data_IF_563340514515
#
_entry.id   IF_563340514515
#
_cell.length_a   1.000
_cell.length_b   1.000
_cell.length_c   1.000
_cell.angle_alpha   90.00
_cell.angle_beta   90.00
_cell.angle_gamma   90.00
#
_symmetry.space_group_name_H-M   'P 1'
#
loop_
_entity.id
_entity.type
_entity.pdbx_description
1 polymer ?
#
# COMPACT_ATOMS: atom_id res chain seq x y z
N UNK A 1 4.85 -23.73 2.74
CA UNK A 1 3.99 -22.38 2.88
C UNK A 1 2.95 -22.34 1.90
N UNK A 2 1.59 -22.30 1.84
CA UNK A 2 0.67 -22.24 0.52
C UNK A 2 1.19 -20.81 0.28
N UNK A 3 1.26 -20.61 -1.35
CA UNK A 3 1.33 -19.88 -1.91
C UNK A 3 0.82 -18.52 -1.66
N UNK A 4 -0.79 -18.41 -1.75
CA UNK A 4 -1.49 -17.66 -1.02
C UNK A 4 -1.14 -16.74 0.07
N UNK A 5 -0.54 -17.55 1.05
CA UNK A 5 -0.08 -16.81 2.35
C UNK A 5 0.88 -16.28 2.61
N UNK A 6 2.12 -16.80 1.40
CA UNK A 6 2.74 -16.25 0.94
C UNK A 6 2.69 -14.39 0.44
N UNK A 7 1.97 -14.92 -0.67
CA UNK A 7 1.54 -13.46 -1.73
C UNK A 7 1.01 -12.54 -0.72
N UNK A 8 -0.03 -12.77 0.13
CA UNK A 8 -0.50 -12.26 1.39
C UNK A 8 0.26 -11.30 2.43
N UNK A 9 1.13 -12.14 2.77
CA UNK A 9 2.12 -11.45 4.01
C UNK A 9 3.33 -11.05 3.28
N UNK A 10 3.62 -11.21 1.81
CA UNK A 10 4.49 -10.10 1.05
C UNK A 10 3.57 -8.99 0.83
N UNK A 11 2.62 -8.67 0.37
CA UNK A 11 1.44 -7.79 0.19
C UNK A 11 1.34 -7.14 1.37
N UNK A 12 1.24 -7.15 2.28
CA UNK A 12 0.81 -6.79 3.44
C UNK A 12 1.99 -6.02 4.78
N UNK A 13 2.93 -6.73 4.39
CA UNK A 13 4.30 -6.16 4.49
C UNK A 13 4.87 -4.71 4.35
N UNK A 14 4.45 -5.18 2.81
CA UNK A 14 4.81 -4.21 1.31
C UNK A 14 4.84 -2.46 1.84
N UNK A 15 3.32 -2.88 2.24
CA UNK A 15 2.16 -1.89 2.44
C UNK A 15 2.40 -1.12 3.97
N UNK A 16 3.18 -1.86 4.61
CA UNK A 16 3.28 -1.13 6.48
C UNK A 16 4.55 -0.70 6.30
N UNK A 17 5.65 -1.19 5.30
CA UNK A 17 7.29 -0.45 4.71
C UNK A 17 7.00 0.37 4.47
N UNK A 18 6.03 0.76 3.39
CA UNK A 18 5.72 2.14 2.63
C UNK A 18 5.15 2.87 3.74
N UNK A 19 3.59 2.61 4.79
CA UNK A 19 3.56 3.92 5.59
C UNK A 19 4.26 4.26 6.27
N UNK A 20 5.66 3.49 7.32
CA UNK A 20 6.55 4.03 7.62
C UNK A 20 7.51 4.57 7.42
N UNK A 21 7.98 4.25 5.99
CA UNK A 21 9.33 5.06 5.31
C UNK A 21 8.69 6.26 4.93
N UNK A 22 7.47 6.65 4.22
CA UNK A 22 6.67 7.95 3.88
C UNK A 22 6.27 8.45 5.31
N UNK A 23 6.04 7.92 6.35
CA UNK A 23 5.88 8.51 7.91
C UNK A 23 6.94 9.13 8.36
N UNK A 24 8.55 8.79 7.97
CA UNK A 24 9.70 9.17 8.58
C UNK A 24 9.94 10.35 7.28
N UNK A 25 9.53 10.51 6.36
CA UNK A 25 10.23 10.94 5.13
C UNK A 25 9.30 12.22 5.75
N UNK A 26 7.94 12.35 5.75
CA UNK A 26 7.20 13.47 5.89
C UNK A 26 7.62 14.35 7.14
N UNK A 27 8.18 13.47 8.61
CA UNK A 27 8.65 14.31 9.74
C UNK A 27 10.19 15.38 8.97
N UNK A 28 10.94 14.29 7.79
CA UNK A 28 11.86 15.36 7.80
C UNK A 28 11.67 16.13 6.86
N UNK A 29 10.41 16.63 6.55
CA UNK A 29 9.99 17.82 5.30
C UNK A 29 10.72 16.85 3.90
N UNK A 30 10.32 15.95 3.77
CA UNK A 30 10.67 15.09 2.03
C UNK A 30 9.63 14.36 1.71
N UNK A 31 8.98 14.86 0.50
CA UNK A 31 7.82 14.54 0.36
C UNK A 31 7.79 13.06 -0.67
N UNK A 32 7.20 12.52 -0.63
CA UNK A 32 7.13 11.71 -1.41
C UNK A 32 5.50 11.83 -2.02
N UNK A 33 5.18 12.00 -3.52
CA UNK A 33 4.25 12.47 -4.25
C UNK A 33 2.56 11.41 -4.01
N UNK A 34 2.26 11.24 -2.99
CA UNK A 34 1.11 10.58 -2.50
C UNK A 34 0.07 11.19 -3.30
N UNK A 35 -0.92 10.91 -4.12
CA UNK A 35 -1.33 11.63 -4.78
C UNK A 35 -3.00 11.94 -3.90
N UNK A 36 -3.14 11.57 -3.26
CA UNK A 36 -4.55 11.23 -2.57
C UNK A 36 -4.07 12.63 -1.47
N UNK A 37 -3.10 12.39 -0.51
CA UNK A 37 -3.12 13.66 0.35
C UNK A 37 -2.54 15.09 -0.76
N UNK A 38 -2.13 15.40 -1.61
CA UNK A 38 -2.02 15.92 -2.28
C UNK A 38 -3.26 16.31 -2.45
N UNK A 39 -3.91 15.90 -3.40
CA UNK A 39 -5.38 16.04 -3.50
C UNK A 39 -6.35 16.84 -2.44
N UNK A 40 -5.73 16.11 -0.90
CA UNK A 40 -6.94 16.59 -0.05
C UNK A 40 -6.10 17.64 0.48
N UNK A 41 -4.86 17.81 0.46
CA UNK A 41 -4.06 19.62 0.51
C UNK A 41 -3.95 18.99 2.29
N UNK A 42 -3.45 17.81 2.78
CA UNK A 42 -3.19 17.84 4.26
C UNK A 42 -1.59 17.99 4.52
N UNK A 43 -1.08 19.11 5.17
CA UNK A 43 -0.10 19.65 5.39
C UNK A 43 0.50 19.03 6.76
N UNK A 44 -0.24 18.38 7.88
CA UNK A 44 0.15 17.66 9.12
C UNK A 44 0.70 16.27 8.99
N UNK A 45 2.19 15.91 9.11
CA UNK A 45 2.41 14.36 8.97
C UNK A 45 1.39 13.45 9.50
N UNK A 46 1.30 13.93 10.93
CA UNK A 46 0.18 13.21 11.24
C UNK A 46 -0.86 12.55 11.17
N UNK A 47 -1.76 13.84 10.40
CA UNK A 47 -3.25 13.56 9.09
C UNK A 47 -2.45 12.95 8.22
N UNK A 48 -1.63 12.89 7.74
CA UNK A 48 -0.96 12.03 6.35
C UNK A 48 -1.03 10.94 6.70
N UNK A 49 -0.39 10.71 8.22
CA UNK A 49 -0.17 9.20 8.50
C UNK A 49 -1.46 8.75 8.41
N UNK A 50 -2.29 9.20 9.24
CA UNK A 50 -3.85 8.59 9.46
C UNK A 50 -4.17 8.72 7.78
N UNK A 51 -4.29 9.42 6.97
CA UNK A 51 -5.13 9.36 5.97
C UNK A 51 -4.68 8.17 5.43
N UNK A 52 -2.78 7.59 5.36
CA UNK A 52 -2.01 6.81 4.49
C UNK A 52 -2.42 5.24 5.20
N UNK A 53 -2.52 5.07 6.41
CA UNK A 53 -3.14 3.96 7.41
C UNK A 53 -4.96 3.70 6.86
N UNK A 54 -5.49 4.52 6.51
CA UNK A 54 -6.63 4.60 6.12
C UNK A 54 -6.90 4.24 5.12
N UNK A 55 -6.01 4.63 3.95
CA UNK A 55 -6.36 4.24 2.52
C UNK A 55 -5.67 2.74 1.93
N UNK A 56 -4.28 2.54 3.24
CA UNK A 56 -4.17 1.19 3.19
C UNK A 56 -5.06 -0.14 3.92
N UNK A 57 -6.16 0.61 5.00
CA UNK A 57 -7.19 -0.49 5.14
C UNK A 57 -8.05 -0.93 4.43
N UNK A 58 -8.29 0.24 3.67
CA UNK A 58 -9.12 0.36 2.47
C UNK A 58 -9.04 -1.03 1.43
N UNK A 59 -7.78 -0.84 0.84
CA UNK A 59 -6.99 -1.29 0.31
C UNK A 59 -6.99 -2.77 0.54
N UNK A 60 -6.58 -3.08 1.98
CA UNK A 60 -6.67 -4.92 2.36
C UNK A 60 -8.08 -4.96 2.30
N UNK A 61 -9.23 -4.72 2.62
CA UNK A 61 -10.63 -4.98 3.00
C UNK A 61 -10.80 -5.01 1.61
N UNK A 62 -10.69 -4.37 0.57
CA UNK A 62 -10.98 -4.31 -1.15
C UNK A 62 -10.51 -5.66 -1.88
N UNK A 63 -8.66 -6.45 -1.70
CA UNK A 63 -8.76 -7.63 -1.90
C UNK A 63 -8.73 -8.31 -1.47
N UNK A 64 -9.52 -8.02 0.24
CA UNK A 64 -9.85 -9.42 0.52
C UNK A 64 -11.26 -9.85 -0.05
N UNK A 65 -12.12 -8.86 -0.17
CA UNK A 65 -13.40 -9.04 -0.57
C UNK A 65 -13.60 -9.33 -2.37
N UNK A 66 -12.48 -9.34 -2.61
CA UNK A 66 -12.45 -8.99 -4.19
C UNK A 66 -11.81 -11.38 -4.24
N UNK A 67 -10.72 -11.54 -3.59
CA UNK A 67 -10.24 -12.89 -3.36
C UNK A 67 -11.36 -13.70 -2.86
N UNK A 68 -12.21 -13.01 -1.60
CA UNK A 68 -14.10 -13.97 -1.37
C UNK A 68 -14.68 -14.02 -2.59
N UNK A 69 -14.92 -13.11 -3.41
CA UNK A 69 -15.66 -13.14 -4.82
C UNK A 69 -14.95 -14.26 -5.17
N UNK A 70 -13.61 -14.43 -5.87
CA UNK A 70 -13.48 -15.18 -6.88
C UNK A 70 -13.06 -16.81 -6.35
N UNK A 71 -13.00 -16.81 -4.58
CA UNK A 71 -13.58 -18.35 -4.00
C UNK A 71 -14.79 -18.65 -4.22
N UNK A 72 -15.67 -18.06 -4.14
CA UNK A 72 -17.19 -18.16 -4.44
C UNK A 72 -17.33 -18.55 -5.40
N UNK A 73 -16.67 -18.59 -6.58
CA UNK A 73 -16.56 -18.42 -8.17
C UNK A 73 -15.73 -19.63 -8.74
N UNK A 74 -15.13 -19.87 -7.66
CA UNK A 74 -14.24 -21.22 -8.04
C UNK A 74 -13.10 -20.95 -9.03
N UNK A 75 -12.56 -19.36 -9.11
CA UNK A 75 -11.80 -18.37 -9.77
C UNK A 75 -10.34 -18.79 -8.96
N UNK A 76 -9.17 -18.39 -9.55
CA UNK A 76 -7.85 -18.58 -9.37
C UNK A 76 -7.65 -17.20 -8.46
N UNK A 77 -8.29 -17.22 -6.89
CA UNK A 77 -7.56 -16.08 -6.28
C UNK A 77 -5.81 -15.97 -6.27
N UNK A 78 -4.81 -16.94 -7.12
CA UNK A 78 -3.58 -16.06 -7.31
C UNK A 78 -3.60 -15.22 -8.46
N UNK A 79 -4.75 -14.82 -9.23
CA UNK A 79 -4.70 -14.41 -10.08
C UNK A 79 -5.07 -12.56 -9.99
N UNK A 80 -5.43 -12.58 -8.72
CA UNK A 80 -6.03 -11.04 -7.62
C UNK A 80 -4.88 -10.77 -7.12
N UNK A 81 -4.41 -11.29 -6.67
CA UNK A 81 -3.40 -11.43 -5.12
C UNK A 81 -1.98 -11.01 -6.04
N UNK A 82 -1.47 -11.85 -6.84
CA UNK A 82 -0.28 -11.80 -7.60
C UNK A 82 0.07 -10.36 -8.58
N UNK A 83 -0.97 -9.69 -8.74
CA UNK A 83 -0.86 -7.90 -9.77
C UNK A 83 -0.73 -6.99 -8.87
N UNK A 84 -1.78 -7.02 -7.73
CA UNK A 84 -1.58 -6.03 -6.52
C UNK A 84 -0.14 -6.08 -5.73
N UNK A 85 0.39 -7.55 -5.63
CA UNK A 85 1.46 -7.78 -4.69
C UNK A 85 2.66 -6.78 -6.06
N UNK A 86 3.08 -7.52 -6.90
CA UNK A 86 3.83 -6.71 -7.63
C UNK A 86 3.42 -5.24 -7.85
N UNK A 87 2.42 -4.38 -7.92
CA UNK A 87 1.96 -2.88 -7.86
C UNK A 87 2.61 -2.71 -7.15
N UNK A 88 2.27 -3.14 -5.56
CA UNK A 88 2.60 -2.89 -4.16
C UNK A 88 4.28 -2.79 -4.25
N UNK A 89 5.09 -3.73 -4.65
CA UNK A 89 6.68 -3.87 -4.58
C UNK A 89 6.92 -2.47 -5.73
N UNK A 90 6.50 -2.37 -6.53
CA UNK A 90 6.84 -1.16 -7.40
C UNK A 90 6.72 -0.10 -6.80
N UNK A 91 5.73 -0.17 -6.44
CA UNK A 91 5.20 1.52 -5.78
C UNK A 91 6.23 1.53 -4.44
N UNK A 92 6.51 0.75 -3.57
CA UNK A 92 7.44 1.18 -2.38
C UNK A 92 8.84 1.14 -2.91
N UNK A 93 9.08 0.53 -3.85
CA UNK A 93 10.58 0.75 -4.77
C UNK A 93 10.74 2.08 -4.82
N UNK A 94 9.65 2.40 -5.76
CA UNK A 94 9.96 3.38 -6.38
C UNK A 94 9.81 4.64 -5.33
N UNK A 95 9.04 4.58 -4.43
CA UNK A 95 8.76 5.72 -3.39
C UNK A 95 9.76 6.42 -2.95
N UNK A 96 10.27 5.19 -2.19
CA UNK A 96 12.25 4.68 -1.55
C UNK A 96 13.08 5.03 -2.35
N UNK A 97 13.40 5.36 -3.42
CA UNK A 97 14.35 5.87 -4.88
C UNK A 97 14.12 7.21 -4.93
N UNK A 98 12.65 8.01 -5.39
CA UNK A 98 12.17 8.88 -5.38
C UNK A 98 11.82 9.88 -3.79
N UNK A 99 12.67 9.58 -3.04
CA UNK A 99 12.65 10.27 -1.79
C UNK A 99 13.76 12.05 -1.88
N UNK A 100 12.90 13.02 -2.12
CA UNK A 100 13.24 14.09 -2.54
C UNK A 100 12.70 15.33 -1.59
N UNK A 101 13.93 16.36 -1.26
CA UNK A 101 13.44 17.03 -0.13
C UNK A 101 12.86 18.26 -0.66
N UNK A 102 12.08 18.58 0.00
CA UNK A 102 11.06 19.69 -0.39
C UNK A 102 11.47 21.01 -0.71
#
# INVERSE_FOLDING_TARGET
>A
MDRLKVLWLIFILGNIYDVLISFIAWHYEVVELNPVINLLNIQSPILMLETAIGLKLILFATIYWITKIFDKLNLNKLAILLPFTIVTLIVVILDTYNLSPL
#
